data_IF_725571630019
#
_entry.id   IF_725571630019
#
_cell.length_a   1.000
_cell.length_b   1.000
_cell.length_c   1.000
_cell.angle_alpha   90.00
_cell.angle_beta   90.00
_cell.angle_gamma   90.00
#
_symmetry.space_group_name_H-M   'P 1'
#
loop_
_entity.id
_entity.type
_entity.pdbx_description
1 polymer ?
#
# COMPACT_ATOMS: atom_id res chain seq x y z
N UNK A 1 16.38 4.17 1.01
CA UNK A 1 15.77 3.80 2.28
C UNK A 1 14.22 3.08 2.08
N UNK A 2 14.20 2.22 2.68
CA UNK A 2 12.69 0.56 2.21
C UNK A 2 12.00 1.42 3.28
N UNK A 3 10.72 2.09 3.17
CA UNK A 3 9.21 2.81 3.24
C UNK A 3 8.22 1.13 3.97
N UNK A 4 7.83 1.13 4.95
CA UNK A 4 7.00 0.63 5.34
C UNK A 4 5.22 0.69 5.15
N UNK A 5 4.98 1.95 4.75
CA UNK A 5 3.29 2.29 4.57
C UNK A 5 3.14 2.03 2.99
N UNK A 6 1.83 2.05 2.71
CA UNK A 6 1.35 1.75 1.34
C UNK A 6 0.03 3.32 1.04
N UNK A 7 0.29 3.47 0.00
CA UNK A 7 -0.59 4.36 -0.75
C UNK A 7 -1.17 3.60 -1.46
N UNK A 8 -2.27 4.56 -1.79
CA UNK A 8 -3.08 4.21 -2.76
C UNK A 8 -2.58 4.07 -4.10
N UNK A 9 -1.81 5.14 -4.58
CA UNK A 9 -1.19 4.54 -6.12
C UNK A 9 -0.59 3.09 -6.18
N UNK A 10 -0.01 3.06 -5.28
CA UNK A 10 0.90 1.48 -4.99
C UNK A 10 -0.51 0.30 -4.57
N UNK A 11 -1.47 0.69 -3.96
CA UNK A 11 -2.48 -0.56 -3.63
C UNK A 11 -3.10 -0.50 -5.44
N UNK A 12 -3.11 0.54 -6.18
CA UNK A 12 -3.83 0.15 -7.65
C UNK A 12 -2.74 -0.56 -8.47
N UNK A 13 -1.54 -0.23 -8.62
CA UNK A 13 -0.37 -0.96 -9.40
C UNK A 13 -0.49 -1.91 -8.83
N UNK A 14 -0.53 -2.45 -7.88
CA UNK A 14 -0.26 -3.74 -7.40
C UNK A 14 -1.78 -4.80 -7.22
N UNK A 15 -2.72 -4.53 -7.44
CA UNK A 15 -4.09 -4.93 -7.50
C UNK A 15 -4.72 -4.66 -8.69
N UNK A 16 -4.07 -3.58 -9.42
CA UNK A 16 -4.73 -2.78 -10.91
C UNK A 16 -6.04 -2.83 -10.65
N UNK A 17 -6.76 -2.12 -9.20
CA UNK A 17 -7.78 -1.78 -9.09
C UNK A 17 -7.69 -0.02 -9.62
N UNK A 18 -8.78 1.06 -9.82
CA UNK A 18 -8.94 1.98 -10.04
C UNK A 18 -8.55 3.00 -8.76
N UNK A 19 -7.97 4.05 -9.02
CA UNK A 19 -7.58 4.80 -8.04
C UNK A 19 -8.32 4.85 -6.49
N UNK A 20 -9.89 5.15 -7.14
CA UNK A 20 -10.82 5.55 -6.20
C UNK A 20 -11.03 4.45 -5.80
N UNK A 21 -11.23 2.94 -6.06
CA UNK A 21 -11.12 1.62 -5.69
C UNK A 21 -10.20 1.58 -4.36
N UNK A 22 -8.94 2.25 -5.15
CA UNK A 22 -7.72 1.89 -3.91
C UNK A 22 -8.26 2.99 -2.70
N UNK A 23 -8.18 3.98 -2.88
CA UNK A 23 -8.83 5.29 -1.57
C UNK A 23 -9.69 3.97 -0.47
N UNK A 24 -10.65 3.44 -1.58
CA UNK A 24 -11.47 2.86 -0.61
C UNK A 24 -11.33 1.65 0.07
N UNK A 25 -10.13 0.99 -0.32
CA UNK A 25 -9.56 0.02 0.00
C UNK A 25 -8.73 0.45 1.68
N UNK A 26 -8.33 1.66 1.55
CA UNK A 26 -7.58 2.40 2.10
C UNK A 26 -8.13 2.31 3.69
N UNK A 27 -9.25 2.63 3.37
CA UNK A 27 -10.20 3.78 4.32
C UNK A 27 -10.84 2.54 5.13
N UNK A 28 -11.23 1.17 4.10
CA UNK A 28 -11.69 0.02 4.90
C UNK A 28 -10.61 -0.43 6.01
N UNK A 29 -9.44 -0.49 5.08
CA UNK A 29 -8.06 -1.50 6.44
C UNK A 29 -8.27 -0.53 7.26
N UNK A 30 -7.91 1.02 7.41
CA UNK A 30 -8.03 1.80 8.72
C UNK A 30 -9.07 1.90 9.44
N UNK A 31 -10.41 1.22 9.74
CA UNK A 31 -11.44 0.97 9.84
C UNK A 31 -11.27 -0.08 10.55
N UNK A 32 -10.79 -1.37 10.27
CA UNK A 32 -10.84 -2.64 10.42
C UNK A 32 -9.29 -2.72 12.07
N UNK A 33 -8.57 -1.81 11.36
CA UNK A 33 -7.36 -1.68 12.33
C UNK A 33 -7.58 -0.79 13.37
N UNK A 34 -8.60 0.01 13.40
CA UNK A 34 -9.18 0.96 14.66
C UNK A 34 -8.25 2.10 14.05
N UNK A 35 -7.76 2.92 13.02
CA UNK A 35 -6.51 3.86 12.86
C UNK A 35 -7.34 4.78 12.61
N UNK A 36 -6.86 5.66 13.30
CA UNK A 36 -7.65 7.47 12.59
C UNK A 36 -7.15 7.81 11.32
N UNK A 37 -7.79 8.68 10.69
CA UNK A 37 -7.60 9.92 9.11
C UNK A 37 -6.22 9.69 9.06
N UNK A 38 -4.96 9.88 10.09
CA UNK A 38 -4.29 10.81 9.70
C UNK A 38 -2.79 9.60 9.58
N UNK A 39 -3.28 8.17 10.34
CA UNK A 39 -2.68 7.28 10.21
C UNK A 39 -2.78 6.50 9.07
N UNK A 40 -1.33 5.79 9.02
CA UNK A 40 -1.05 5.41 7.52
C UNK A 40 -1.47 3.77 7.38
N UNK A 41 -1.63 3.42 6.87
CA UNK A 41 -1.76 1.88 6.48
C UNK A 41 -0.58 1.07 5.98
N UNK A 42 0.20 0.47 7.34
CA UNK A 42 1.47 -0.27 6.74
C UNK A 42 1.11 -1.32 5.21
N UNK A 43 2.06 -1.57 4.95
CA UNK A 43 2.49 -3.01 3.56
C UNK A 43 2.03 -4.11 4.54
N UNK A 44 1.75 -4.35 6.18
CA UNK A 44 1.59 -5.45 6.34
C UNK A 44 0.21 -5.45 6.72
N UNK A 45 -0.05 -4.56 7.53
CA UNK A 45 -1.85 -4.55 7.62
C UNK A 45 -2.84 -4.71 6.40
N UNK A 46 -2.17 -3.89 4.25
CA UNK A 46 -2.81 -4.18 3.95
C UNK A 46 -2.67 -5.48 3.01
N UNK A 47 -1.68 -6.59 3.31
CA UNK A 47 -1.52 -7.60 2.90
C UNK A 47 -2.02 -8.74 3.87
N UNK A 48 -2.29 -8.50 5.24
CA UNK A 48 -3.02 -8.93 6.17
C UNK A 48 -4.43 -9.37 5.30
N UNK A 49 -4.95 -7.96 5.32
CA UNK A 49 -6.56 -7.57 4.81
C UNK A 49 -6.51 -8.10 3.90
N UNK A 50 -5.78 -8.09 2.27
CA UNK A 50 -5.73 -8.84 1.33
C UNK A 50 -5.72 -10.41 0.83
N UNK A 51 -4.74 -10.84 1.86
CA UNK A 51 -4.39 -12.28 1.78
C UNK A 51 -2.90 -12.24 1.14
N UNK A 52 -2.28 -11.28 0.62
CA UNK A 52 -1.14 -11.26 0.17
C UNK A 52 0.03 -11.69 0.76
N UNK A 53 1.32 -11.88 -0.48
CA UNK A 53 2.47 -12.38 0.60
C UNK A 53 3.42 -11.04 0.81
N UNK A 54 4.10 -11.22 2.17
CA UNK A 54 4.17 -10.14 2.22
C UNK A 54 5.34 -9.28 1.51
N UNK A 55 6.19 -10.55 1.73
CA UNK A 55 7.83 -10.03 1.07
C UNK A 55 7.66 -9.20 -0.40
N UNK A 56 6.64 -10.08 -1.34
CA UNK A 56 6.62 -9.86 -2.69
C UNK A 56 5.84 -8.86 -2.78
N UNK A 57 4.83 -7.88 -1.99
CA UNK A 57 4.52 -6.59 -2.21
C UNK A 57 5.13 -5.59 -1.70
N UNK A 58 6.44 -5.81 -0.10
CA UNK A 58 7.04 -4.78 0.17
C UNK A 58 8.27 -4.70 -0.78
N UNK A 59 8.71 -5.74 -1.53
CA UNK A 59 9.86 -5.55 -2.67
C UNK A 59 9.06 -4.43 -3.86
N UNK A 60 8.16 -5.06 -4.60
CA UNK A 60 7.16 -4.22 -5.43
C UNK A 60 7.29 -3.13 -4.92
N UNK A 61 6.60 -2.35 -3.71
CA UNK A 61 6.57 -1.05 -3.50
C UNK A 61 7.72 -0.39 -3.30
N UNK A 62 8.66 -1.26 -2.75
CA UNK A 62 9.90 -0.53 -2.79
C UNK A 62 10.82 -0.46 -4.20
N UNK A 63 10.77 -1.44 -4.76
CA UNK A 63 11.23 -1.21 -6.26
C UNK A 63 10.79 -0.01 -7.11
N UNK A 64 9.23 0.04 -6.91
CA UNK A 64 8.57 1.27 -7.36
C UNK A 64 9.04 2.47 -7.35
N UNK A 65 9.52 2.72 -5.94
CA UNK A 65 9.94 3.91 -5.25
C UNK A 65 11.44 4.21 -5.48
N UNK A 66 11.90 3.28 -5.47
CA UNK A 66 13.72 2.82 -6.01
C UNK A 66 13.28 3.64 -7.89
N UNK A 67 12.64 2.95 -8.36
CA UNK A 67 12.82 3.40 -10.08
C UNK A 67 12.32 4.87 -9.83
N UNK A 68 11.22 6.06 -9.42
CA UNK A 68 10.70 6.97 -9.47
C UNK A 68 12.20 7.65 -9.20
N UNK A 69 12.78 6.93 -7.89
CA UNK A 69 14.12 7.70 -7.23
C UNK A 69 14.84 8.20 -8.52
N UNK A 70 15.31 7.09 -9.33
CA UNK A 70 16.14 7.32 -10.60
C UNK A 70 15.66 8.34 -11.57
N UNK A 71 14.65 8.14 -11.36
CA UNK A 71 13.65 9.26 -12.56
C UNK A 71 14.78 10.50 -12.36
N UNK A 72 14.44 11.09 -10.62
CA UNK A 72 14.41 12.53 -10.70
C UNK A 72 16.13 12.19 -10.54
#
# INVERSE_FOLDING_TARGET
MRRLCIYPDEVAIITGKSISSSRELIRRIKDVHGKRKHQPVTIKEFCEYEGLPYDEVFNMINKIQHEIKQEA
#
